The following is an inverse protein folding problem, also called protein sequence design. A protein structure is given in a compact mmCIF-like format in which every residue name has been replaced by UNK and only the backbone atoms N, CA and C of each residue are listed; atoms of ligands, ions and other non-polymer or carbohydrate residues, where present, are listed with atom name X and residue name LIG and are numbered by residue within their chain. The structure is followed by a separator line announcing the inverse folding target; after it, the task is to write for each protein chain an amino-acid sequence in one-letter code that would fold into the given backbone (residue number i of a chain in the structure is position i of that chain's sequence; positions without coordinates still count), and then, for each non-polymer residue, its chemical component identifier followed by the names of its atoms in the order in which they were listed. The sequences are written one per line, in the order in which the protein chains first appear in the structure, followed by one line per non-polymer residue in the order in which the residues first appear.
data_IF_525780244785
#
_entry.id   IF_525780244785
#
_cell.length_a   1.000
_cell.length_b   1.000
_cell.length_c   1.000
_cell.angle_alpha   90.00
_cell.angle_beta   90.00
_cell.angle_gamma   90.00
#
_symmetry.space_group_name_H-M   'P 1'
#
loop_
_entity.id
_entity.type
_entity.pdbx_description
1 polymer ?
#
# COMPACT_ATOMS: atom_id res chain seq x y z
N UNK A 1 -41.91 -0.96 -46.15
CA UNK A 1 -40.73 -0.24 -46.31
C UNK A 1 -40.26 0.10 -45.09
N UNK A 2 -41.55 0.74 -44.27
CA UNK A 2 -41.12 1.19 -42.76
C UNK A 2 -40.12 0.20 -41.52
N UNK A 3 -40.19 -1.00 -41.56
CA UNK A 3 -39.69 -1.63 -40.46
C UNK A 3 -38.08 -1.81 -40.25
N UNK A 4 -37.39 -1.61 -41.81
CA UNK A 4 -35.92 -1.46 -42.33
C UNK A 4 -35.21 -0.11 -41.33
N UNK A 5 -36.49 0.64 -41.65
CA UNK A 5 -35.90 2.20 -41.22
C UNK A 5 -35.79 2.40 -39.55
N UNK A 6 -36.22 1.41 -38.34
CA UNK A 6 -37.18 1.27 -36.94
C UNK A 6 -35.74 0.47 -36.65
N UNK A 7 -35.50 -0.84 -37.78
CA UNK A 7 -34.12 -1.57 -37.02
C UNK A 7 -32.76 -0.76 -36.70
N UNK A 8 -32.90 0.26 -38.05
CA UNK A 8 -31.34 1.14 -38.45
C UNK A 8 -31.33 2.43 -37.49
N UNK A 9 -32.44 2.63 -37.17
CA UNK A 9 -32.23 3.73 -35.92
C UNK A 9 -31.89 3.16 -34.37
N UNK A 10 -32.61 1.82 -34.24
CA UNK A 10 -32.07 1.23 -33.14
C UNK A 10 -30.66 1.07 -33.16
N UNK A 11 -29.91 0.51 -33.97
CA UNK A 11 -28.53 -0.06 -34.11
C UNK A 11 -27.88 1.17 -33.94
N UNK A 12 -28.22 2.30 -34.74
CA UNK A 12 -27.55 3.46 -34.76
C UNK A 12 -27.51 4.20 -32.70
N UNK A 13 -28.77 3.99 -32.08
CA UNK A 13 -28.82 4.65 -30.66
C UNK A 13 -28.33 3.62 -29.57
N UNK A 14 -27.89 2.10 -30.24
CA UNK A 14 -27.33 1.33 -29.53
C UNK A 14 -25.52 1.22 -29.42
N UNK A 15 -25.05 1.83 -30.98
CA UNK A 15 -24.32 2.02 -31.07
C UNK A 15 -23.33 3.36 -30.23
N UNK A 16 -24.56 4.16 -30.59
CA UNK A 16 -24.67 5.62 -29.50
C UNK A 16 -24.10 5.24 -28.08
N UNK A 17 -25.10 4.85 -27.46
CA UNK A 17 -24.96 4.42 -25.97
C UNK A 17 -23.63 3.35 -26.32
N UNK A 18 -23.02 2.50 -26.70
CA UNK A 18 -21.80 1.69 -26.80
C UNK A 18 -20.85 2.84 -26.42
N UNK A 19 -20.44 3.41 -27.71
CA UNK A 19 -19.63 4.50 -27.74
C UNK A 19 -19.54 5.41 -26.25
N UNK A 20 -20.75 6.32 -25.91
CA UNK A 20 -20.79 6.89 -24.56
C UNK A 20 -20.32 6.13 -23.70
N UNK A 21 -20.49 4.33 -23.10
CA UNK A 21 -20.40 3.86 -22.18
C UNK A 21 -18.58 3.89 -22.30
N UNK A 22 -17.52 3.97 -23.74
CA UNK A 22 -16.60 3.44 -23.56
C UNK A 22 -15.89 4.57 -23.18
N UNK A 23 -16.36 6.25 -23.62
CA UNK A 23 -15.70 7.33 -23.16
C UNK A 23 -15.83 7.99 -21.87
N UNK A 24 -16.55 6.87 -20.94
CA UNK A 24 -16.71 7.39 -19.51
C UNK A 24 -15.65 6.14 -18.75
N UNK A 25 -14.94 5.22 -18.96
CA UNK A 25 -14.30 4.35 -18.76
C UNK A 25 -12.61 5.15 -18.75
N UNK A 26 -12.45 6.04 -18.25
CA UNK A 26 -11.54 6.69 -17.78
C UNK A 26 -10.15 5.38 -17.92
N UNK A 27 -8.97 5.60 -18.75
CA UNK A 27 -8.53 4.16 -19.10
C UNK A 27 -7.54 4.77 -18.08
N UNK A 28 -7.23 4.23 -16.99
CA UNK A 28 -6.08 3.96 -15.98
C UNK A 28 -4.43 4.01 -17.24
N UNK A 29 -4.01 5.02 -16.99
CA UNK A 29 -2.61 4.62 -17.92
C UNK A 29 -1.75 4.09 -16.49
N UNK A 30 -2.03 3.04 -16.98
CA UNK A 30 -1.23 2.26 -16.05
C UNK A 30 -0.70 0.43 -16.57
N UNK A 31 0.16 -0.02 -16.60
CA UNK A 31 0.49 -1.40 -16.62
C UNK A 31 -0.66 -2.25 -15.76
N UNK A 32 -0.96 -3.46 -15.76
CA UNK A 32 -2.14 -4.33 -14.69
C UNK A 32 -0.78 -4.66 -13.33
N UNK A 33 -1.34 -5.01 -12.61
CA UNK A 33 -0.76 -4.97 -11.96
C UNK A 33 0.71 -6.25 -11.49
N UNK A 34 -0.03 -7.03 -12.04
CA UNK A 34 0.95 -8.15 -12.38
C UNK A 34 2.69 -7.47 -12.84
N UNK A 35 2.02 -6.68 -13.82
CA UNK A 35 3.74 -6.22 -14.73
C UNK A 35 4.06 -4.72 -14.47
N UNK A 36 3.13 -4.73 -12.89
CA UNK A 36 3.79 -3.24 -12.23
C UNK A 36 4.81 -3.84 -11.36
N UNK A 37 5.54 -2.92 -11.13
CA UNK A 37 6.84 -3.23 -10.46
C UNK A 37 6.89 -2.09 -8.84
N UNK A 38 5.75 -2.92 -7.94
CA UNK A 38 5.87 -2.25 -7.03
C UNK A 38 7.00 -2.21 -5.83
N UNK A 39 7.01 -0.42 -5.36
CA UNK A 39 7.83 -0.41 -4.33
C UNK A 39 7.33 -0.21 -2.86
N UNK A 40 7.68 -0.37 -1.87
CA UNK A 40 7.33 -0.57 -0.52
C UNK A 40 8.47 0.23 0.16
N UNK A 41 8.11 0.85 1.15
CA UNK A 41 8.55 1.83 2.15
C UNK A 41 7.99 1.91 3.42
N UNK A 42 8.77 1.44 4.58
CA UNK A 42 8.45 2.06 5.95
C UNK A 42 9.67 2.81 6.36
N UNK A 43 8.87 3.87 6.74
CA UNK A 43 9.92 5.03 7.10
C UNK A 43 9.67 4.98 8.43
N UNK A 44 11.12 5.91 9.11
CA UNK A 44 10.55 6.30 10.45
C UNK A 44 10.28 7.99 10.51
N UNK A 45 9.38 8.13 11.01
CA UNK A 45 9.07 9.43 11.57
C UNK A 45 8.79 10.16 12.93
N UNK A 46 9.23 8.96 13.75
CA UNK A 46 9.40 9.34 15.02
C UNK A 46 10.04 10.62 15.62
N UNK A 47 9.69 11.66 16.71
CA UNK A 47 9.96 12.67 16.73
C UNK A 47 11.46 12.10 17.94
N UNK A 48 12.12 13.09 17.79
CA UNK A 48 13.09 13.39 19.14
C UNK A 48 14.43 12.61 18.89
N UNK A 49 14.78 12.02 17.58
CA UNK A 49 15.79 11.62 16.67
C UNK A 49 15.68 9.95 17.29
N UNK A 50 14.36 9.46 17.84
CA UNK A 50 14.12 7.58 18.24
C UNK A 50 14.22 7.11 16.97
N UNK A 51 15.22 5.99 16.92
CA UNK A 51 15.81 4.71 16.29
C UNK A 51 14.47 4.13 16.19
N UNK A 52 14.37 3.41 14.62
CA UNK A 52 12.74 2.43 14.44
C UNK A 52 13.59 0.80 14.14
N UNK A 53 13.77 0.12 14.80
CA UNK A 53 13.85 -0.86 14.27
C UNK A 53 13.03 -2.10 13.48
N UNK A 54 13.17 -1.96 12.28
CA UNK A 54 12.48 -2.68 11.16
C UNK A 54 13.02 -4.12 10.91
N UNK A 55 12.31 -4.80 10.69
CA UNK A 55 11.97 -6.57 10.21
C UNK A 55 11.19 -6.90 9.65
N UNK A 56 11.07 -7.19 8.23
CA UNK A 56 10.29 -7.43 7.24
C UNK A 56 10.55 -8.65 6.38
N UNK A 57 9.40 -9.45 6.43
CA UNK A 57 9.28 -10.86 5.15
C UNK A 57 8.03 -10.90 4.69
N UNK A 58 7.95 -11.50 3.85
CA UNK A 58 7.22 -12.58 3.16
C UNK A 58 6.64 -14.07 3.27
N UNK A 59 5.97 -14.95 3.10
CA UNK A 59 6.16 -16.22 3.14
C UNK A 59 7.33 -16.84 2.71
N UNK A 60 7.72 -16.57 1.40
CA UNK A 60 9.56 -17.00 1.16
C UNK A 60 10.45 -16.76 0.78
N UNK A 61 10.26 -15.20 1.76
CA UNK A 61 11.54 -14.77 1.80
C UNK A 61 11.63 -13.85 2.51
N UNK A 62 12.51 -13.71 3.74
CA UNK A 62 12.97 -12.92 5.00
C UNK A 62 13.99 -11.84 4.35
N UNK A 63 13.26 -10.45 4.36
CA UNK A 63 14.08 -9.41 4.00
C UNK A 63 15.30 -8.53 4.75
N UNK A 64 15.26 -9.04 5.76
CA UNK A 64 15.90 -9.00 7.06
C UNK A 64 15.70 -7.95 8.00
N UNK A 65 16.92 -7.28 8.68
CA UNK A 65 15.87 -6.24 9.45
C UNK A 65 17.27 -4.99 9.94
N UNK A 66 16.47 -3.46 10.32
CA UNK A 66 17.95 -2.73 10.35
C UNK A 66 17.09 -2.01 11.33
N UNK A 67 17.81 -0.87 12.30
CA UNK A 67 17.80 0.04 12.87
C UNK A 67 17.72 1.40 11.70
N UNK A 68 16.87 2.34 11.54
CA UNK A 68 16.53 3.75 11.14
C UNK A 68 16.78 4.45 11.96
N UNK A 69 17.29 5.41 11.46
CA UNK A 69 17.47 6.80 11.79
C UNK A 69 16.34 7.51 11.28
N UNK A 70 16.43 8.78 12.26
CA UNK A 70 14.62 9.54 11.73
C UNK A 70 14.42 10.06 10.34
N UNK A 71 13.60 9.86 9.46
CA UNK A 71 13.72 10.24 7.76
C UNK A 71 14.00 9.22 7.05
N UNK A 72 14.20 8.48 7.60
CA UNK A 72 15.37 7.30 7.22
C UNK A 72 14.42 5.99 6.55
N UNK A 73 14.59 4.86 5.90
CA UNK A 73 13.64 4.11 5.15
C UNK A 73 14.30 2.65 4.84
N UNK A 74 13.49 1.49 5.28
CA UNK A 74 13.59 0.31 4.78
C UNK A 74 12.93 0.13 3.40
N UNK A 75 13.30 -0.38 2.20
CA UNK A 75 12.60 -0.24 1.12
C UNK A 75 12.95 -1.72 0.39
N UNK A 76 12.05 -1.93 -0.67
CA UNK A 76 12.08 -3.30 -1.78
C UNK A 76 11.45 -3.06 -2.64
N UNK A 77 11.80 -3.63 -3.75
CA UNK A 77 10.65 -3.53 -4.75
C UNK A 77 10.39 -5.06 -5.58
N UNK A 78 9.83 -5.20 -5.95
CA UNK A 78 9.10 -6.80 -6.81
C UNK A 78 8.20 -6.58 -7.89
N UNK A 79 8.17 -7.25 -8.69
CA UNK A 79 6.47 -7.63 -9.14
C UNK A 79 5.66 -8.62 -8.94
N UNK A 80 4.59 -8.40 -8.93
CA UNK A 80 3.26 -9.62 -8.42
C UNK A 80 3.95 -10.89 -9.23
N UNK A 81 4.11 -11.85 -8.25
CA UNK A 81 3.62 -13.27 -9.46
C UNK A 81 2.25 -13.61 -9.81
N UNK A 82 2.04 -13.98 -11.10
CA UNK A 82 0.69 -13.78 -11.92
C UNK A 82 0.02 -15.13 -11.07
N UNK A 83 0.66 -16.20 -10.50
CA UNK A 83 -0.13 -17.04 -10.23
C UNK A 83 -0.51 -17.41 -8.52
N UNK A 84 0.64 -16.36 -7.79
CA UNK A 84 0.87 -16.48 -6.26
C UNK A 84 0.58 -15.18 -5.22
N UNK A 85 -0.62 -14.86 -4.71
CA UNK A 85 -0.85 -13.64 -3.48
C UNK A 85 0.45 -13.49 -2.89
N UNK A 86 1.15 -12.11 -3.74
CA UNK A 86 2.06 -11.99 -2.71
C UNK A 86 0.85 -11.49 -1.44
N UNK A 87 2.44 -11.35 0.14
CA UNK A 87 2.17 -10.65 0.76
C UNK A 87 3.55 -10.37 1.69
N UNK A 88 3.59 -9.04 2.39
CA UNK A 88 4.64 -8.73 2.89
C UNK A 88 3.89 -8.33 4.42
N UNK A 89 4.89 -8.54 5.37
CA UNK A 89 4.76 -7.84 6.72
C UNK A 89 5.59 -7.30 7.42
N UNK A 90 5.98 -6.59 8.24
CA UNK A 90 6.58 -5.88 9.04
C UNK A 90 6.27 -6.02 10.37
N UNK A 91 7.49 -6.39 11.65
CA UNK A 91 7.53 -6.25 12.47
C UNK A 91 8.52 -4.61 12.99
N UNK A 92 7.98 -3.65 13.73
CA UNK A 92 8.61 -2.40 14.15
C UNK A 92 8.51 -2.46 15.80
N UNK A 93 9.54 -1.62 16.27
CA UNK A 93 9.52 -1.68 17.60
C UNK A 93 10.84 0.16 17.60
N UNK A 94 10.12 0.83 18.59
CA UNK A 94 10.75 1.72 19.07
C UNK A 94 11.34 2.07 20.37
N UNK A 95 11.88 2.07 21.11
CA UNK A 95 12.53 2.16 22.34
C UNK A 95 11.50 3.58 22.78
N UNK A 96 10.81 3.38 24.32
CA UNK A 96 10.67 4.38 25.12
C UNK A 96 11.65 5.74 25.70
N UNK A 97 11.22 6.22 25.49
CA UNK A 97 12.32 7.27 26.71
C UNK A 97 12.08 7.54 27.68
N UNK A 98 10.56 6.83 28.32
CA UNK A 98 10.09 6.88 28.96
C UNK A 98 10.68 5.90 30.67
N UNK A 99 10.72 6.27 32.38
CA UNK A 99 11.01 6.12 32.75
C UNK A 99 10.89 4.44 33.55
N UNK A 100 9.62 3.45 32.82
CA UNK A 100 9.45 2.58 33.18
C UNK A 100 9.82 1.61 32.05
N UNK A 101 10.46 1.86 31.46
CA UNK A 101 11.76 0.65 30.55
C UNK A 101 10.92 -0.17 29.95
N UNK A 102 9.62 -0.12 29.20
CA UNK A 102 8.66 -0.30 28.08
C UNK A 102 8.56 -0.20 26.61
N UNK A 103 9.48 -0.57 25.81
CA UNK A 103 9.71 -0.36 24.36
C UNK A 103 8.46 -0.63 23.98
N UNK A 104 7.88 -0.24 22.70
CA UNK A 104 6.85 -0.27 22.30
C UNK A 104 6.79 -1.19 20.55
N UNK A 105 5.99 -1.47 20.36
CA UNK A 105 6.08 -2.48 18.88
C UNK A 105 4.57 -2.24 18.30
N UNK A 106 4.93 -3.12 17.05
CA UNK A 106 3.77 -3.24 16.36
C UNK A 106 4.30 -4.24 15.23
N UNK A 107 3.02 -5.36 14.73
CA UNK A 107 3.37 -6.43 13.67
C UNK A 107 2.18 -5.89 12.82
N UNK A 108 2.53 -5.93 11.58
CA UNK A 108 1.50 -5.64 10.48
C UNK A 108 2.15 -6.17 8.86
N UNK A 109 0.85 -5.97 8.63
CA UNK A 109 0.82 -6.58 6.64
C UNK A 109 0.74 -5.39 6.11
N UNK A 110 2.60 -5.16 5.12
CA UNK A 110 2.45 -3.74 4.50
C UNK A 110 2.22 -3.82 2.84
N UNK A 111 1.61 -5.20 2.70
CA UNK A 111 1.56 -5.41 1.37
C UNK A 111 0.55 -6.75 0.51
N UNK A 112 -0.44 -6.24 0.46
CA UNK A 112 -1.38 -7.68 0.10
C UNK A 112 -2.11 -7.06 -1.25
N UNK A 113 -2.88 -8.37 -1.62
CA UNK A 113 -3.33 -8.25 -2.67
C UNK A 113 -4.86 -7.25 -2.38
N UNK A 114 -5.35 -6.20 -2.73
CA UNK A 114 -6.53 -5.46 -2.54
C UNK A 114 -6.68 -4.66 -3.10
N UNK A 115 -7.18 -3.86 -3.94
CA UNK A 115 -7.42 -3.02 -4.62
C UNK A 115 -7.83 -1.55 -3.60
N UNK A 116 -8.06 -1.80 -2.34
CA UNK A 116 -7.95 -0.37 -1.68
C UNK A 116 -6.91 -0.01 -1.34
N UNK A 117 -5.80 -0.76 -1.17
CA UNK A 117 -4.52 -0.46 -0.61
C UNK A 117 -3.92 -0.35 -1.78
N UNK A 118 -4.26 -0.43 -2.93
CA UNK A 118 -3.53 -0.18 -4.44
C UNK A 118 -3.59 1.35 -4.68
N UNK A 119 -4.72 1.46 -4.83
CA UNK A 119 -5.22 3.07 -4.89
C UNK A 119 -4.49 3.60 -3.85
N UNK A 120 -4.27 3.41 -2.52
CA UNK A 120 -3.68 4.38 -1.62
C UNK A 120 -2.22 4.33 -1.96
N UNK A 121 -1.84 3.46 -2.40
CA UNK A 121 -0.19 3.11 -2.93
C UNK A 121 0.11 3.87 -4.45
N UNK A 122 -0.95 4.32 -4.99
CA UNK A 122 -1.09 5.08 -6.35
C UNK A 122 -0.92 3.90 -7.48
N UNK A 123 -0.96 2.70 -7.18
CA UNK A 123 -0.64 0.82 -8.03
C UNK A 123 1.13 1.38 -8.35
N UNK A 124 1.39 2.05 -7.20
CA UNK A 124 3.22 1.82 -7.65
C UNK A 124 3.72 1.79 -6.13
N UNK A 125 3.93 3.01 -5.20
CA UNK A 125 4.46 3.01 -4.21
C UNK A 125 3.97 3.04 -2.69
N UNK A 126 4.01 2.12 -2.00
CA UNK A 126 3.31 1.58 -0.67
C UNK A 126 4.13 2.28 0.32
N UNK A 127 3.55 3.40 0.68
CA UNK A 127 4.48 4.05 2.24
C UNK A 127 3.80 3.98 3.18
N UNK A 128 4.86 2.90 4.08
CA UNK A 128 4.38 2.82 5.54
C UNK A 128 5.06 4.29 6.40
N UNK A 129 4.29 4.65 7.83
CA UNK A 129 5.43 5.30 8.54
C UNK A 129 4.86 5.35 9.81
N UNK A 130 5.96 5.15 10.45
CA UNK A 130 5.84 4.82 11.76
C UNK A 130 5.79 6.47 12.73
N UNK A 131 4.69 6.82 13.51
CA UNK A 131 5.09 8.06 14.20
C UNK A 131 4.91 7.53 15.57
N UNK A 132 5.21 9.12 16.45
CA UNK A 132 5.18 8.71 17.65
C UNK A 132 3.24 7.97 18.31
N UNK A 133 2.38 8.16 17.90
CA UNK A 133 1.29 7.59 18.38
C UNK A 133 0.73 6.32 17.42
N UNK A 134 1.12 5.84 16.22
CA UNK A 134 1.34 4.64 15.65
C UNK A 134 1.69 4.77 14.01
N UNK A 135 1.05 3.14 13.54
CA UNK A 135 1.50 3.05 12.23
C UNK A 135 0.56 3.92 11.36
N UNK A 136 0.84 4.64 10.11
CA UNK A 136 0.34 5.06 9.10
C UNK A 136 -0.11 4.14 7.86
N UNK A 137 -0.56 4.52 7.06
CA UNK A 137 -0.17 4.70 5.33
C UNK A 137 -0.59 6.03 5.07
N UNK A 138 0.76 6.06 3.53
CA UNK A 138 0.31 7.36 2.59
C UNK A 138 -1.13 7.19 2.00
N UNK A 139 -1.63 7.65 1.76
CA UNK A 139 -2.83 7.77 0.92
C UNK A 139 -2.17 8.67 -0.30
N UNK A 140 -1.18 8.14 -1.66
CA UNK A 140 -0.67 8.93 -2.51
C UNK A 140 -1.68 10.16 -2.87
N UNK A 141 -2.50 9.24 -3.62
CA UNK A 141 -3.28 10.56 -4.63
C UNK A 141 -4.01 11.82 -3.63
N UNK A 142 -4.66 11.79 -2.01
CA UNK A 142 -4.79 12.31 -1.10
C UNK A 142 -3.79 13.49 -0.84
N UNK A 143 -2.62 12.88 -1.00
CA UNK A 143 -1.36 13.39 -0.05
C UNK A 143 -1.75 13.52 1.43
N UNK A 144 -2.36 12.44 2.00
CA UNK A 144 -2.64 12.23 3.26
C UNK A 144 -2.17 10.54 3.98
N UNK A 145 -1.77 10.87 5.25
CA UNK A 145 -1.47 9.96 5.98
C UNK A 145 -2.78 9.19 6.76
N UNK A 146 -2.91 8.04 7.03
CA UNK A 146 -4.31 7.29 7.31
C UNK A 146 -3.36 5.97 8.67
N UNK A 147 -4.16 6.42 10.16
CA UNK A 147 -3.97 5.61 10.52
C UNK A 147 -4.05 4.31 10.84
N UNK A 148 -3.25 3.39 11.15
CA UNK A 148 -3.73 1.65 10.65
C UNK A 148 -3.47 1.05 12.19
N UNK A 149 -2.22 1.21 12.63
CA UNK A 149 -1.99 0.40 13.94
C UNK A 149 -1.61 1.10 14.76
N UNK A 150 -2.15 0.94 16.27
CA UNK A 150 -1.55 1.05 17.42
C UNK A 150 -0.65 0.40 17.71
N UNK A 151 0.45 1.34 18.70
CA UNK A 151 1.62 0.83 19.26
C UNK A 151 1.10 -0.51 20.74
N UNK A 152 1.69 -1.01 20.58
CA UNK A 152 1.45 -2.35 21.71
C UNK A 152 2.99 -2.61 22.74
N UNK A 153 2.47 -2.12 24.08
CA UNK A 153 3.65 -2.11 24.99
C UNK A 153 4.68 -3.03 24.89
N UNK A 154 5.64 -3.06 25.28
CA UNK A 154 7.03 -4.09 25.22
C UNK A 154 7.37 -4.15 24.13
N UNK A 155 8.53 -5.14 24.26
CA UNK A 155 9.20 -5.90 22.42
C UNK A 155 8.44 -6.94 22.71
N UNK A 156 8.06 -7.89 21.62
CA UNK A 156 7.84 -8.73 20.72
C UNK A 156 8.77 -10.05 21.60
N UNK A 157 8.90 -10.92 22.40
CA UNK A 157 9.81 -11.95 22.95
C UNK A 157 9.14 -12.75 21.54
N UNK A 158 10.28 -12.88 20.77
CA UNK A 158 10.24 -14.01 19.58
C UNK A 158 11.60 -15.16 20.01
#
# INVERSE_FOLDING_TARGET
MSSFNGFILLLLLLLLVFAFTVVSVEPRRGLPPEFTRWHVYVVNGLSDGRMLFVHCKSRDNDLGSRNLDVGTNFTWSFQQHIFRRTLFWCYVSKDDNDYDGGGAHASFKVFWQDVLLFHKCSWKDCIWIAKDDGIYIKNVPRNADEFRWQWKPGLLQH
#
